data_IF_398394792421
#
_entry.id   IF_398394792421
#
_cell.length_a   1.000
_cell.length_b   1.000
_cell.length_c   1.000
_cell.angle_alpha   90.00
_cell.angle_beta   90.00
_cell.angle_gamma   90.00
#
_symmetry.space_group_name_H-M   'P 1'
#
loop_
_entity.id
_entity.type
_entity.pdbx_description
1 polymer ?
#
# COMPACT_ATOMS: atom_id res chain seq x y z
N UNK A 1 20.96 -9.17 -17.37
CA UNK A 1 20.81 -9.87 -16.22
C UNK A 1 20.08 -9.08 -15.12
N UNK A 2 18.92 -8.80 -15.46
CA UNK A 2 18.28 -7.66 -14.72
C UNK A 2 17.53 -8.05 -12.88
N UNK A 3 18.10 -7.70 -11.72
CA UNK A 3 18.20 -7.99 -10.96
C UNK A 3 16.23 -7.48 -10.37
N UNK A 4 15.97 -8.73 -9.65
CA UNK A 4 14.32 -8.90 -9.23
C UNK A 4 14.51 -7.94 -8.28
N UNK A 5 13.21 -6.48 -7.82
CA UNK A 5 13.13 -5.67 -7.35
C UNK A 5 11.77 -5.55 -7.26
N UNK A 6 11.05 -4.77 -6.06
CA UNK A 6 10.90 -5.23 -4.87
C UNK A 6 9.80 -6.60 -4.96
N UNK A 7 9.49 -6.51 -3.37
CA UNK A 7 9.20 -7.77 -2.66
C UNK A 7 8.25 -6.65 -1.72
N UNK A 8 6.91 -6.76 -1.36
CA UNK A 8 5.91 -5.96 -0.88
C UNK A 8 4.93 -6.90 -0.18
N UNK A 9 4.52 -6.84 1.19
CA UNK A 9 3.38 -6.81 1.83
C UNK A 9 2.16 -6.16 2.15
N UNK A 10 1.26 -6.19 1.62
CA UNK A 10 0.27 -5.13 1.99
C UNK A 10 -0.73 -5.49 2.83
N UNK A 11 -0.94 -5.09 3.78
CA UNK A 11 -2.21 -5.84 4.75
C UNK A 11 -3.43 -4.79 5.23
N UNK A 12 -4.54 -4.99 5.07
CA UNK A 12 -6.53 -4.10 5.04
C UNK A 12 -6.36 -4.58 6.97
N UNK A 13 -6.76 -3.66 7.23
CA UNK A 13 -7.15 -3.95 8.43
C UNK A 13 -8.68 -3.00 8.74
N UNK A 14 -9.77 -3.50 9.17
CA UNK A 14 -10.46 -2.65 9.47
C UNK A 14 -11.26 -2.15 10.87
N UNK A 15 -11.18 -1.22 11.60
CA UNK A 15 -11.90 -0.79 12.72
C UNK A 15 -13.16 -1.37 13.32
N UNK A 16 -13.42 -2.11 14.23
CA UNK A 16 -14.28 -2.52 14.48
C UNK A 16 -15.01 -1.70 14.98
N UNK A 17 -16.39 -1.36 15.06
CA UNK A 17 -16.86 -0.09 15.50
C UNK A 17 -17.75 -0.17 17.22
N UNK A 18 -17.26 -1.85 17.86
CA UNK A 18 -18.29 -2.02 18.84
C UNK A 18 -16.94 -1.68 19.94
N UNK A 19 -15.55 -2.39 19.38
CA UNK A 19 -14.71 -2.21 20.45
C UNK A 19 -13.34 -1.02 20.17
N UNK A 20 -13.46 -0.36 18.89
CA UNK A 20 -12.28 0.30 18.47
C UNK A 20 -10.94 -0.28 17.85
N UNK A 21 -10.93 -1.87 17.80
CA UNK A 21 -9.80 -2.60 17.40
C UNK A 21 -9.90 -2.99 15.89
N UNK A 22 -8.53 -2.95 15.63
CA UNK A 22 -8.31 -3.21 13.98
C UNK A 22 -8.36 -5.04 13.83
N UNK A 23 -8.99 -5.26 13.09
CA UNK A 23 -9.88 -6.86 12.56
C UNK A 23 -8.62 -6.58 11.39
N UNK A 24 -8.21 -8.03 10.61
CA UNK A 24 -7.70 -8.00 9.73
C UNK A 24 -8.48 -8.62 8.59
N UNK A 25 -8.49 -7.38 7.86
CA UNK A 25 -9.37 -7.95 6.68
C UNK A 25 -8.25 -8.30 5.19
N UNK A 26 -7.31 -8.91 5.31
CA UNK A 26 -6.50 -9.69 3.92
C UNK A 26 -5.42 -8.83 3.63
N UNK A 27 -4.92 -9.64 2.80
CA UNK A 27 -3.48 -8.98 2.58
C UNK A 27 -2.93 -9.66 1.07
N UNK A 28 -2.30 -9.05 0.67
CA UNK A 28 -1.79 -9.08 -1.27
C UNK A 28 -0.50 -9.06 -0.77
N UNK A 29 0.52 -10.28 -1.62
CA UNK A 29 1.94 -9.93 -1.60
C UNK A 29 2.41 -9.14 -2.69
N UNK A 30 3.20 -8.65 -2.85
CA UNK A 30 3.56 -7.89 -4.20
C UNK A 30 4.88 -8.90 -4.13
N UNK A 31 4.45 -9.99 -5.40
CA UNK A 31 6.10 -10.44 -5.36
C UNK A 31 6.81 -10.22 -6.62
N UNK A 32 7.68 -10.75 -7.19
CA UNK A 32 8.30 -10.19 -8.56
C UNK A 32 7.14 -10.09 -9.75
N UNK A 33 6.09 -9.42 -9.46
CA UNK A 33 5.42 -9.32 -10.03
C UNK A 33 5.14 -8.48 -11.64
N UNK A 34 5.49 -8.64 -13.41
CA UNK A 34 5.41 -8.12 -13.67
C UNK A 34 4.58 -6.55 -13.93
N UNK A 35 4.66 -5.86 -15.06
CA UNK A 35 4.38 -4.35 -14.96
C UNK A 35 2.66 -4.79 -15.56
N UNK A 36 1.73 -4.04 -14.57
CA UNK A 36 0.72 -3.76 -14.87
C UNK A 36 -0.90 -5.18 -14.50
N UNK A 37 -0.21 -6.51 -13.18
CA UNK A 37 -1.00 -6.96 -12.79
C UNK A 37 -1.61 -6.27 -11.63
N UNK A 38 -2.99 -6.33 -11.83
CA UNK A 38 -3.72 -6.21 -10.85
C UNK A 38 -5.05 -7.25 -10.28
N UNK A 39 -4.53 -7.37 -8.82
CA UNK A 39 -4.68 -8.52 -7.83
C UNK A 39 -5.96 -7.74 -7.14
N UNK A 40 -7.45 -8.20 -7.32
CA UNK A 40 -8.45 -8.04 -6.27
C UNK A 40 -8.54 -9.16 -5.46
N UNK A 41 -8.61 -8.32 -4.20
CA UNK A 41 -8.67 -9.13 -3.49
C UNK A 41 -10.14 -8.70 -2.49
N UNK A 42 -11.37 -9.73 -2.45
CA UNK A 42 -12.54 -9.32 -1.70
C UNK A 42 -12.60 -9.46 -0.34
N UNK A 43 -12.39 -8.70 0.54
CA UNK A 43 -12.42 -9.39 2.27
C UNK A 43 -13.28 -8.58 2.87
N UNK A 44 -14.41 -9.23 3.73
CA UNK A 44 -14.93 -8.29 4.82
C UNK A 44 -15.98 -9.69 5.02
N UNK A 45 -17.52 -9.35 5.87
CA UNK A 45 -18.39 -10.66 6.57
C UNK A 45 -19.10 -11.30 5.55
N UNK A 46 -19.46 -10.62 3.74
CA UNK A 46 -18.83 -11.51 2.65
C UNK A 46 -19.04 -10.15 1.83
N UNK A 47 -18.18 -9.55 1.07
CA UNK A 47 -18.15 -8.94 0.13
C UNK A 47 -18.61 -7.42 -0.17
N UNK A 48 -18.24 -6.56 1.34
CA UNK A 48 -18.72 -5.16 1.61
C UNK A 48 -17.89 -4.38 1.38
N UNK A 49 -16.42 -4.94 1.04
CA UNK A 49 -15.47 -4.25 0.98
C UNK A 49 -14.40 -4.56 0.18
N UNK A 50 -13.91 -4.44 -1.07
CA UNK A 50 -13.33 -4.59 -2.05
C UNK A 50 -11.91 -3.91 -2.26
N UNK A 51 -11.27 -4.99 -2.44
CA UNK A 51 -9.57 -4.28 -2.08
C UNK A 51 -9.11 -3.93 -3.51
N UNK A 52 -8.53 -3.26 -4.72
CA UNK A 52 -7.19 -4.11 -5.70
C UNK A 52 -6.27 -3.39 -5.49
N UNK A 53 -5.42 -3.80 -5.65
CA UNK A 53 -3.63 -3.43 -5.52
C UNK A 53 -3.10 -3.25 -7.29
N UNK A 54 -2.92 -2.64 -7.36
CA UNK A 54 -2.36 -1.62 -8.64
C UNK A 54 -0.80 -1.27 -8.96
N UNK A 55 0.29 -1.87 -9.10
CA UNK A 55 1.87 -1.65 -9.59
C UNK A 55 1.68 -0.94 -10.87
N UNK A 56 1.57 1.01 -11.33
CA UNK A 56 1.45 1.42 -11.93
C UNK A 56 2.71 1.84 -12.71
N UNK A 57 3.59 1.58 -12.26
CA UNK A 57 5.16 2.48 -12.71
C UNK A 57 6.04 1.97 -11.87
N UNK A 58 7.60 1.08 -12.44
CA UNK A 58 8.56 1.26 -12.13
C UNK A 58 9.32 1.80 -12.96
N UNK A 59 10.20 2.81 -12.70
CA UNK A 59 11.30 3.73 -12.88
C UNK A 59 12.45 3.66 -12.28
N UNK A 60 13.40 2.99 -13.09
CA UNK A 60 14.80 3.19 -12.66
C UNK A 60 15.28 4.19 -13.04
N UNK A 61 15.64 5.16 -11.64
CA UNK A 61 15.97 6.66 -11.70
C UNK A 61 17.85 6.22 -11.94
N UNK A 62 18.32 5.48 -11.12
CA UNK A 62 19.62 5.32 -12.06
C UNK A 62 20.44 3.96 -11.16
N UNK A 63 21.88 3.90 -11.37
CA UNK A 63 22.02 2.73 -10.58
C UNK A 63 22.57 2.43 -9.41
N UNK A 64 21.42 1.74 -8.96
CA UNK A 64 20.74 1.54 -7.20
C UNK A 64 19.70 1.70 -6.92
N UNK A 65 19.13 2.96 -7.66
CA UNK A 65 17.76 4.07 -7.41
C UNK A 65 16.75 3.61 -8.47
N UNK A 66 15.46 2.67 -7.98
CA UNK A 66 14.21 2.46 -8.53
C UNK A 66 13.20 3.02 -7.56
N UNK A 67 12.59 4.06 -8.43
CA UNK A 67 11.03 4.47 -7.92
C UNK A 67 9.90 3.40 -8.36
N UNK A 68 9.21 3.18 -7.60
CA UNK A 68 8.32 2.26 -7.65
C UNK A 68 6.42 3.03 -7.32
N UNK A 69 5.32 2.84 -8.27
CA UNK A 69 4.31 3.62 -7.96
C UNK A 69 3.14 2.56 -7.69
N UNK A 70 2.77 2.97 -6.94
CA UNK A 70 1.28 1.67 -6.03
C UNK A 70 0.07 2.50 -6.03
N UNK A 71 -1.26 1.92 -6.43
CA UNK A 71 -1.83 2.60 -6.20
C UNK A 71 -2.94 1.50 -5.66
N UNK A 72 -3.46 1.61 -4.51
CA UNK A 72 -4.70 0.82 -3.47
C UNK A 72 -5.67 1.43 -3.83
N UNK A 73 -7.02 0.75 -4.65
CA UNK A 73 -8.28 1.13 -4.57
C UNK A 73 -9.34 0.55 -3.42
N UNK A 74 -9.74 0.96 -2.93
CA UNK A 74 -10.70 0.61 -1.47
C UNK A 74 -11.97 1.01 -2.04
N UNK A 75 -13.13 -0.10 -2.19
CA UNK A 75 -14.60 0.15 -2.20
C UNK A 75 -15.15 -0.06 -1.77
N UNK A 76 -16.21 0.78 -0.71
CA UNK A 76 -16.91 0.27 0.46
C UNK A 76 -18.30 0.14 -0.10
N UNK A 77 -18.61 -0.65 -0.42
CA UNK A 77 -20.16 -0.95 -0.43
C UNK A 77 -21.16 -1.43 0.82
N UNK A 78 -20.33 -0.84 1.95
CA UNK A 78 -21.78 -0.49 3.13
C UNK A 78 -22.39 0.60 3.24
N UNK A 79 -23.24 0.67 3.69
CA UNK A 79 -24.48 1.49 4.22
C UNK A 79 -23.49 2.89 5.13
N UNK A 80 -22.46 2.38 5.88
CA UNK A 80 -21.88 3.37 6.70
C UNK A 80 -20.48 3.77 6.43
N UNK A 81 -19.44 4.64 6.71
CA UNK A 81 -18.29 4.62 6.43
C UNK A 81 -17.30 3.65 7.26
N UNK A 82 -16.68 3.23 6.55
CA UNK A 82 -15.52 2.41 6.69
C UNK A 82 -14.40 2.98 7.13
N UNK A 83 -13.49 2.65 8.43
CA UNK A 83 -12.50 2.86 9.02
C UNK A 83 -10.92 2.17 8.55
N UNK A 84 -10.19 2.29 7.85
CA UNK A 84 -9.43 1.76 7.16
C UNK A 84 -8.36 1.73 7.40
N UNK A 85 -7.46 0.72 8.41
CA UNK A 85 -5.67 0.95 7.80
C UNK A 85 -5.33 -0.04 6.90
N UNK A 86 -4.62 0.53 5.95
CA UNK A 86 -4.10 -0.05 5.13
C UNK A 86 -2.20 0.42 5.31
N UNK A 87 -1.30 -0.76 5.72
CA UNK A 87 -0.50 -1.47 5.55
C UNK A 87 0.83 -2.14 4.72
N UNK A 88 1.83 -0.97 4.23
CA UNK A 88 2.46 -1.77 3.68
C UNK A 88 4.08 -2.01 3.82
N UNK A 89 4.24 -3.20 4.15
CA UNK A 89 5.28 -3.77 4.37
C UNK A 89 6.53 -3.69 3.57
N UNK A 90 7.67 -3.20 3.44
CA UNK A 90 8.53 -2.42 2.57
C UNK A 90 9.74 -3.26 2.92
N UNK A 91 10.68 -4.39 1.90
CA UNK A 91 11.84 -5.14 2.06
C UNK A 91 13.43 -4.42 2.19
N UNK A 92 13.02 -3.06 1.29
CA UNK A 92 14.26 -2.63 1.00
C UNK A 92 14.63 -1.73 2.26
N UNK A 93 15.42 -2.14 2.75
CA UNK A 93 16.69 -1.46 3.71
C UNK A 93 16.19 0.07 3.72
N UNK A 94 16.62 1.04 2.60
CA UNK A 94 16.61 2.35 2.32
C UNK A 94 15.60 3.08 1.18
N UNK A 95 14.71 3.41 1.97
CA UNK A 95 13.10 3.85 1.34
C UNK A 95 12.53 5.28 1.96
N UNK A 96 11.98 5.86 0.66
CA UNK A 96 11.08 6.89 1.31
C UNK A 96 9.99 7.02 0.18
N UNK A 97 8.84 7.47 0.51
CA UNK A 97 7.40 8.03 0.36
C UNK A 97 8.05 9.73 -0.58
N UNK A 98 7.63 9.65 -1.28
CA UNK A 98 7.72 11.03 -2.19
C UNK A 98 6.49 11.31 -2.89
N UNK A 99 5.48 11.14 -3.77
CA UNK A 99 4.46 11.26 -4.03
C UNK A 99 3.08 10.10 -3.38
N UNK A 100 2.81 10.94 -2.50
CA UNK A 100 1.82 10.40 -1.82
C UNK A 100 -0.14 11.17 -1.71
N UNK A 101 -0.99 10.50 -1.85
CA UNK A 101 -2.37 10.96 -1.91
C UNK A 101 -2.99 11.36 -0.60
N UNK A 102 -2.27 10.60 -0.01
CA UNK A 102 -2.60 10.34 1.67
C UNK A 102 -1.58 10.53 2.59
N UNK A 103 -1.80 11.37 3.78
CA UNK A 103 -0.88 11.39 4.61
C UNK A 103 -0.56 9.88 5.55
N UNK A 104 0.70 9.69 5.74
CA UNK A 104 0.69 8.33 6.17
C UNK A 104 2.21 8.30 7.19
N UNK A 105 1.88 7.54 8.34
CA UNK A 105 3.15 6.94 8.80
C UNK A 105 4.07 6.24 9.00
N UNK A 106 5.29 6.38 8.88
CA UNK A 106 6.08 5.41 8.82
C UNK A 106 6.13 4.54 10.39
N UNK A 107 6.17 3.16 9.97
CA UNK A 107 5.78 2.71 11.42
C UNK A 107 7.36 1.82 11.35
N UNK A 108 8.19 1.52 12.64
CA UNK A 108 9.53 0.86 12.13
C UNK A 108 10.29 1.88 11.04
N UNK A 109 11.44 0.76 10.71
CA UNK A 109 12.18 0.89 9.62
C UNK A 109 11.48 0.74 8.47
N UNK A 110 10.55 -0.25 8.01
CA UNK A 110 9.94 -1.12 7.43
C UNK A 110 8.48 -1.18 6.68
N UNK A 111 7.91 -0.01 7.30
CA UNK A 111 6.18 -0.23 7.02
C UNK A 111 6.39 1.29 7.09
N UNK A 112 4.94 1.35 6.15
CA UNK A 112 4.28 2.72 5.84
C UNK A 112 2.68 2.22 6.02
N UNK A 113 2.55 3.31 6.71
CA UNK A 113 0.60 2.99 7.27
C UNK A 113 0.12 3.83 7.17
N UNK A 114 -1.58 3.65 6.39
CA UNK A 114 -2.43 4.69 5.96
C UNK A 114 -3.51 4.64 7.03
N UNK A 115 -4.47 5.50 7.65
CA UNK A 115 -5.77 5.67 7.82
C UNK A 115 -6.47 6.30 7.26
N UNK A 116 -7.48 5.64 6.65
CA UNK A 116 -8.52 5.94 5.74
C UNK A 116 -10.03 6.01 6.06
N UNK A 117 -10.63 7.03 5.57
CA UNK A 117 -12.24 6.84 5.91
C UNK A 117 -12.52 6.47 4.49
N UNK A 118 -13.33 5.83 4.31
CA UNK A 118 -14.07 5.80 3.33
C UNK A 118 -15.49 5.58 3.38
N UNK A 119 -16.56 6.80 2.69
CA UNK A 119 -17.83 7.03 2.93
C UNK A 119 -18.56 5.56 2.34
N UNK A 120 -19.95 5.92 2.92
CA UNK A 120 -20.48 4.50 2.30
C UNK A 120 -20.57 4.75 0.80
N UNK A 121 -21.29 3.70 0.61
CA UNK A 121 -20.82 3.56 -1.26
C UNK A 121 -20.22 4.37 -2.31
N UNK A 122 -19.19 4.44 -1.77
CA UNK A 122 -17.85 5.65 -2.28
C UNK A 122 -16.49 4.68 -2.46
N UNK A 123 -15.73 5.09 -3.54
CA UNK A 123 -14.55 4.84 -3.81
C UNK A 123 -13.14 5.20 -3.00
N UNK A 124 -12.39 5.19 -2.68
CA UNK A 124 -10.79 6.00 -2.53
C UNK A 124 -9.50 5.04 -3.29
N UNK A 125 -8.76 6.38 -3.89
CA UNK A 125 -7.47 5.12 -4.33
C UNK A 125 -6.28 6.09 -3.43
N UNK A 126 -5.60 5.46 -2.62
CA UNK A 126 -4.36 5.02 -1.87
C UNK A 126 -3.23 5.19 -2.94
N UNK A 127 -2.83 6.35 -3.81
CA UNK A 127 -1.52 6.23 -4.71
C UNK A 127 -0.64 6.79 -4.00
N UNK A 128 0.67 6.01 -3.89
CA UNK A 128 1.80 6.48 -3.25
C UNK A 128 2.94 5.54 -3.87
N UNK A 129 4.58 6.83 -4.07
CA UNK A 129 5.45 6.28 -4.78
C UNK A 129 6.92 5.71 -3.84
N UNK A 130 6.89 4.44 -3.92
CA UNK A 130 8.61 4.10 -3.19
C UNK A 130 9.67 4.46 -3.43
N UNK A 131 10.38 5.34 -3.42
CA UNK A 131 11.93 5.52 -3.87
C UNK A 131 12.86 4.38 -2.96
N UNK A 132 13.73 3.89 -3.55
CA UNK A 132 14.26 2.86 -2.88
C UNK A 132 15.91 2.81 -3.06
N UNK A 133 16.86 2.56 -2.47
CA UNK A 133 18.30 2.97 -2.79
C UNK A 133 19.24 1.84 -1.57
N UNK A 134 19.65 1.15 -3.11
CA UNK A 134 20.51 -0.33 -2.99
C UNK A 134 22.17 -0.01 -2.24
N UNK A 135 21.61 1.63 -1.75
CA UNK A 135 23.54 2.08 -1.48
C UNK A 135 23.09 3.34 -0.14
N UNK A 136 23.34 3.59 0.94
CA UNK A 136 22.97 4.44 2.05
C UNK A 136 23.65 6.05 1.49
N UNK A 137 23.04 6.46 0.75
CA UNK A 137 22.78 7.94 -0.19
C UNK A 137 21.91 8.57 1.08
N UNK A 138 22.70 9.15 1.86
CA UNK A 138 22.33 9.83 2.67
C UNK A 138 21.74 11.48 2.54
N UNK A 139 20.77 11.24 1.93
CA UNK A 139 19.75 12.70 1.78
C UNK A 139 19.38 13.39 2.89
N UNK A 140 20.24 14.35 2.44
CA UNK A 140 20.77 15.78 2.51
C UNK A 140 19.78 16.37 1.93
N UNK A 141 18.87 17.05 2.90
CA UNK A 141 17.95 18.24 2.50
C UNK A 141 18.30 19.44 2.64
#
# INVERSE_FOLDING_TARGET
MGFPLPKGLIKVYQEDQADGQNEFIGEDAIEHTPRNESISLNIGEAFDLVFEHQRKELQRVDRGHTAETHEVIIRNHKSETAHIKLSHYIYQRFWRVSDTSHPYTKKGSNTVSYNIDIPAGSEVIVRFTLEMDEKQVLFLE
#
